data_IF_104647409175
#
_entry.id   IF_104647409175
#
_cell.length_a   1.000
_cell.length_b   1.000
_cell.length_c   1.000
_cell.angle_alpha   90.00
_cell.angle_beta   90.00
_cell.angle_gamma   90.00
#
_symmetry.space_group_name_H-M   'P 1'
#
loop_
_entity.id
_entity.type
_entity.pdbx_description
1 polymer ?
#
# COMPACT_ATOMS: atom_id res chain seq x y z
N UNK A 1 16.63 -3.70 11.21
CA UNK A 1 15.82 -3.86 9.78
C UNK A 1 14.19 -4.22 9.93
N UNK A 2 14.11 -5.54 11.05
CA UNK A 2 12.40 -5.26 11.40
C UNK A 2 11.99 -3.87 11.95
N UNK A 3 12.36 -3.67 12.50
CA UNK A 3 11.98 -2.10 13.40
C UNK A 3 11.17 -1.56 11.84
N UNK A 4 12.07 -0.92 10.93
CA UNK A 4 11.76 -0.18 9.85
C UNK A 4 10.88 -1.03 8.52
N UNK A 5 10.79 -2.25 8.90
CA UNK A 5 9.79 -3.24 8.20
C UNK A 5 8.20 -2.57 9.22
N UNK A 6 7.97 -3.07 10.39
CA UNK A 6 6.90 -2.38 11.12
C UNK A 6 6.58 -1.25 10.55
N UNK A 7 7.70 -0.31 11.39
CA UNK A 7 7.17 1.54 10.83
C UNK A 7 6.55 1.78 9.51
N UNK A 8 7.48 0.91 8.35
CA UNK A 8 6.85 1.31 7.27
C UNK A 8 5.09 0.56 7.37
N UNK A 9 4.51 -0.33 7.65
CA UNK A 9 3.98 -0.92 7.98
C UNK A 9 2.71 -0.21 8.42
N UNK A 10 3.42 0.14 9.76
CA UNK A 10 2.52 1.54 10.83
C UNK A 10 1.87 2.81 9.96
N UNK A 11 2.92 2.94 9.16
CA UNK A 11 2.87 4.37 8.36
C UNK A 11 1.74 4.21 7.12
N UNK A 12 1.55 2.94 7.13
CA UNK A 12 0.26 2.57 5.73
C UNK A 12 -0.90 2.88 6.44
N UNK A 13 -1.16 2.44 7.57
CA UNK A 13 -2.23 2.79 7.81
C UNK A 13 -3.36 4.16 8.58
N UNK A 14 -2.54 5.07 8.89
CA UNK A 14 -3.12 6.62 8.69
C UNK A 14 -3.01 7.01 7.03
N UNK A 15 -2.41 6.39 5.67
CA UNK A 15 -2.91 6.73 4.21
C UNK A 15 -3.95 6.14 4.09
N UNK A 16 -4.33 5.13 4.61
CA UNK A 16 -5.23 3.85 3.88
C UNK A 16 -6.84 4.97 4.74
N UNK A 17 -6.73 5.30 5.95
CA UNK A 17 -7.72 5.87 6.58
C UNK A 17 -8.13 7.25 6.15
N UNK A 18 -7.09 8.11 5.65
CA UNK A 18 -7.16 9.39 4.97
C UNK A 18 -7.87 9.18 3.58
N UNK A 19 -7.46 8.25 2.88
CA UNK A 19 -8.03 8.26 1.67
C UNK A 19 -9.53 7.19 1.90
N UNK A 20 -9.44 6.81 2.89
CA UNK A 20 -10.95 6.27 3.19
C UNK A 20 -12.07 7.05 3.13
N UNK A 21 -11.41 8.13 4.29
CA UNK A 21 -12.54 9.12 4.89
C UNK A 21 -12.38 10.79 4.16
N UNK A 22 -11.38 10.70 3.17
CA UNK A 22 -11.43 12.25 2.42
C UNK A 22 -12.69 12.36 1.01
N UNK A 23 -13.49 13.23 0.87
CA UNK A 23 -14.61 13.31 0.26
C UNK A 23 -14.19 13.79 -1.29
N UNK A 24 -12.46 14.53 -1.21
CA UNK A 24 -12.13 14.76 -2.19
C UNK A 24 -11.43 14.08 -3.12
N UNK A 25 -11.88 13.41 -4.49
CA UNK A 25 -11.71 12.12 -4.77
C UNK A 25 -9.87 12.36 -5.59
N UNK A 26 -9.29 13.80 -5.72
CA UNK A 26 -7.64 14.05 -5.99
C UNK A 26 -7.07 13.66 -4.83
N UNK A 27 -7.59 13.58 -3.86
CA UNK A 27 -6.54 14.03 -2.07
C UNK A 27 -6.87 12.18 -2.15
N UNK A 28 -8.56 11.70 -2.54
CA UNK A 28 -7.96 10.21 -2.04
C UNK A 28 -7.31 9.61 -3.25
N UNK A 29 -6.43 10.12 -4.19
CA UNK A 29 -6.08 9.28 -5.40
C UNK A 29 -4.39 9.50 -4.92
N UNK A 30 -4.00 10.85 -4.29
CA UNK A 30 -2.82 10.82 -4.02
C UNK A 30 -2.29 10.08 -2.26
N UNK A 31 -3.31 9.69 -1.63
CA UNK A 31 -3.34 8.92 -0.71
C UNK A 31 -2.50 7.65 -1.11
N UNK A 32 -3.57 7.16 -1.97
CA UNK A 32 -3.65 5.79 -2.55
C UNK A 32 -2.12 5.46 -3.09
N UNK A 33 -1.53 6.79 -4.22
CA UNK A 33 -0.43 6.57 -4.57
C UNK A 33 0.60 6.90 -3.26
N UNK A 34 0.61 7.08 -2.23
CA UNK A 34 1.56 7.00 -1.17
C UNK A 34 1.51 5.61 -0.32
N UNK A 35 0.46 5.11 -0.38
CA UNK A 35 0.30 4.27 0.54
C UNK A 35 1.12 3.17 -0.65
N UNK A 36 0.43 2.95 -2.12
CA UNK A 36 1.48 1.89 -2.93
C UNK A 36 2.63 2.27 -2.50
N UNK A 37 2.78 3.04 -2.92
CA UNK A 37 4.46 3.85 -2.56
C UNK A 37 5.05 3.11 -1.50
N UNK A 38 4.41 2.97 -0.49
CA UNK A 38 4.87 2.23 1.02
C UNK A 38 4.69 1.24 0.97
N UNK A 39 3.95 0.32 0.28
CA UNK A 39 3.82 -0.91 0.17
C UNK A 39 4.99 -1.84 -1.00
N UNK A 40 5.57 -1.24 -1.53
CA UNK A 40 6.93 -1.30 -2.46
C UNK A 40 8.17 -1.30 -1.31
N UNK A 41 8.13 -0.44 -0.51
CA UNK A 41 9.02 0.04 0.06
C UNK A 41 8.75 -1.29 1.48
N UNK A 42 7.40 -1.66 1.73
CA UNK A 42 7.42 -2.80 2.95
C UNK A 42 7.82 -4.28 1.90
N UNK A 43 7.65 -4.20 1.05
CA UNK A 43 8.03 -5.89 0.11
C UNK A 43 9.51 -5.94 0.24
N UNK A 44 10.15 -4.86 0.01
CA UNK A 44 12.11 -4.85 -0.15
C UNK A 44 12.13 -4.96 1.55
N UNK A 45 11.68 -4.29 2.11
CA UNK A 45 11.93 -4.83 3.69
C UNK A 45 11.85 -5.86 4.31
N UNK A 46 10.94 -6.86 3.48
CA UNK A 46 10.03 -8.15 3.97
C UNK A 46 11.26 -9.34 3.12
N UNK A 47 11.88 -8.72 1.71
CA UNK A 47 12.66 -9.39 1.21
C UNK A 47 14.00 -9.37 1.82
N UNK A 48 14.43 -8.31 2.09
CA UNK A 48 15.81 -8.08 2.99
C UNK A 48 15.78 -8.85 4.00
N UNK A 49 14.65 -8.99 5.12
CA UNK A 49 14.73 -9.53 6.19
C UNK A 49 14.65 -10.85 5.97
N UNK A 50 14.08 -11.75 4.86
CA UNK A 50 14.20 -12.97 4.68
C UNK A 50 15.69 -13.43 4.03
N UNK A 51 16.21 -13.05 3.25
CA UNK A 51 17.70 -12.54 3.20
C UNK A 51 19.10 -12.88 4.14
N UNK A 52 18.37 -11.81 5.00
CA UNK A 52 19.43 -11.53 5.90
C UNK A 52 19.50 -12.91 7.48
N UNK A 53 18.05 -13.99 7.44
CA UNK A 53 17.90 -14.97 7.91
C UNK A 53 16.68 -14.35 9.33
N UNK A 54 16.48 -12.54 8.86
CA UNK A 54 15.91 -12.15 10.37
C UNK A 54 14.14 -13.28 10.47
N UNK A 55 13.81 -13.28 9.08
CA UNK A 55 12.30 -14.12 9.45
C UNK A 55 12.43 -15.35 8.48
N UNK A 56 11.79 -16.37 8.40
CA UNK A 56 11.83 -17.69 8.20
C UNK A 56 11.40 -17.38 6.65
N UNK A 57 11.40 -17.95 5.58
CA UNK A 57 11.33 -17.71 4.47
C UNK A 57 9.59 -18.28 4.26
N UNK A 58 9.14 -18.84 4.91
CA UNK A 58 7.97 -19.35 4.53
C UNK A 58 6.66 -18.07 4.99
N UNK A 59 7.01 -17.78 6.32
CA UNK A 59 6.93 -16.76 6.89
C UNK A 59 6.34 -15.04 6.03
N UNK A 60 8.04 -14.86 5.64
CA UNK A 60 8.12 -13.78 4.26
C UNK A 60 7.43 -14.21 3.06
N UNK A 61 6.82 -15.35 2.40
CA UNK A 61 6.19 -15.63 1.67
C UNK A 61 4.98 -15.24 2.00
N UNK A 62 4.13 -15.46 3.08
CA UNK A 62 3.03 -15.55 3.49
C UNK A 62 3.00 -14.08 3.84
N UNK A 63 3.62 -13.39 4.28
CA UNK A 63 3.49 -11.90 4.56
C UNK A 63 3.39 -11.15 2.77
N UNK A 64 4.48 -11.51 2.22
CA UNK A 64 4.26 -10.90 0.67
C UNK A 64 3.17 -11.16 -0.30
N UNK A 65 2.84 -12.33 0.00
CA UNK A 65 1.04 -12.83 -0.53
C UNK A 65 -0.15 -11.82 0.07
N UNK A 66 -0.14 -11.68 1.26
CA UNK A 66 -1.00 -10.71 1.54
C UNK A 66 -1.00 -9.24 1.50
N UNK A 67 0.79 -9.17 1.36
CA UNK A 67 0.50 -7.11 0.97
C UNK A 67 0.58 -7.10 -0.55
N UNK A 68 0.63 -8.30 -1.36
CA UNK A 68 0.51 -8.03 -2.97
C UNK A 68 -1.09 -8.03 -3.25
N UNK A 69 -1.69 -9.09 -2.53
CA UNK A 69 -2.96 -9.19 -2.52
C UNK A 69 -4.11 -7.28 -2.04
N UNK A 70 -3.38 -7.49 -1.03
CA UNK A 70 -4.12 -5.70 -0.53
C UNK A 70 -3.19 -4.32 -1.38
N UNK A 71 -2.21 -4.74 -2.20
CA UNK A 71 -1.69 -3.60 -2.97
C UNK A 71 -2.68 -4.01 -4.29
N UNK A 72 -3.11 -5.19 -4.77
CA UNK A 72 -3.71 -5.24 -5.91
C UNK A 72 -5.30 -4.58 -5.73
N UNK A 73 -5.61 -4.79 -4.56
CA UNK A 73 -7.13 -3.88 -4.12
C UNK A 73 -6.88 -2.18 -4.14
N UNK A 74 -6.10 -1.69 -3.59
CA UNK A 74 -5.62 -0.43 -3.63
C UNK A 74 -5.43 0.31 -4.77
N UNK A 75 -4.88 -0.78 -5.61
CA UNK A 75 -4.86 -0.53 -6.81
C UNK A 75 -5.81 -0.11 -7.77
N UNK A 76 -6.82 -1.39 -7.75
CA UNK A 76 -8.11 -1.13 -8.29
C UNK A 76 -8.80 -0.14 -7.59
N UNK A 77 -8.88 0.72 -6.82
CA UNK A 77 -9.55 1.04 -6.11
C UNK A 77 -9.24 2.59 -6.38
N UNK A 78 -7.69 3.47 -6.42
CA UNK A 78 -7.06 4.16 -7.14
C UNK A 78 -7.52 4.77 -8.53
N UNK A 79 -7.84 3.02 -9.30
CA UNK A 79 -8.27 3.41 -10.51
C UNK A 79 -9.67 3.95 -10.75
N UNK A 80 -10.58 3.26 -10.02
CA UNK A 80 -11.92 3.45 -9.61
C UNK A 80 -12.02 4.90 -9.66
N UNK A 81 -11.15 5.48 -8.73
CA UNK A 81 -11.23 7.04 -8.00
C UNK A 81 -10.48 7.84 -9.12
N UNK A 82 -9.63 7.39 -9.98
CA UNK A 82 -8.90 8.14 -11.34
C UNK A 82 -10.38 8.31 -12.47
N UNK A 83 -10.98 7.00 -12.34
CA UNK A 83 -11.88 7.06 -13.53
C UNK A 83 -13.46 7.84 -13.11
N UNK A 84 -13.37 8.09 -11.58
CA UNK A 84 -14.85 8.79 -11.50
C UNK A 84 -14.31 10.80 -11.67
N UNK A 85 -12.80 10.79 -11.38
CA UNK A 85 -12.44 12.36 -11.70
C UNK A 85 -12.80 12.80 -13.09
N UNK A 86 -12.27 11.46 -14.06
CA UNK A 86 -12.55 12.08 -15.19
C UNK A 86 -13.55 11.73 -15.75
N UNK A 87 -14.78 11.36 -14.95
CA UNK A 87 -16.20 11.17 -15.74
C UNK A 87 -16.70 12.74 -15.03
N UNK A 88 -16.43 13.40 -14.20
CA UNK A 88 -16.56 14.27 -13.11
C UNK A 88 -16.27 15.48 -14.41
N UNK A 89 -15.17 15.39 -15.18
CA UNK A 89 -14.52 16.46 -16.04
C UNK A 89 -15.31 16.00 -17.32
N UNK A 90 -15.87 15.58 -17.70
CA UNK A 90 -16.72 15.14 -18.99
C UNK A 90 -18.36 15.77 -18.80
N UNK A 91 -18.83 16.12 -18.08
CA UNK A 91 -19.79 16.76 -17.41
C UNK A 91 -19.27 18.15 -17.53
#
# INVERSE_FOLDING_TARGET
MWEKTLDTATDLIPLIVYAYETPILRERVAYLDKALTKFTVLNTYIRLCNENAIIPTQKATNIAELTTDISKQLGGWRRATAAAIEKSKSV
#
